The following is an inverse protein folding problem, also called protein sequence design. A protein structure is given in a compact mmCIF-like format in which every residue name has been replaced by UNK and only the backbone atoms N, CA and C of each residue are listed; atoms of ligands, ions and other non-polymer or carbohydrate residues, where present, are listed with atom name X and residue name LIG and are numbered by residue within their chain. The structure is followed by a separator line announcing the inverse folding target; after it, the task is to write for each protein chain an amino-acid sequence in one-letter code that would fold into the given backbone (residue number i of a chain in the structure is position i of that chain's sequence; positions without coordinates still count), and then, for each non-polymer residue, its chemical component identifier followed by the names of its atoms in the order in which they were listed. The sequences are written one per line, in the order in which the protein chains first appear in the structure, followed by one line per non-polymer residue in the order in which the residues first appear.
data_IF_418041712790
#
_entry.id   IF_418041712790
#
_cell.length_a   1.000
_cell.length_b   1.000
_cell.length_c   1.000
_cell.angle_alpha   90.00
_cell.angle_beta   90.00
_cell.angle_gamma   90.00
#
_symmetry.space_group_name_H-M   'P 1'
#
loop_
_entity.id
_entity.type
_entity.pdbx_description
1 polymer ?
#
# COMPACT_ATOMS: atom_id res chain seq x y z
N UNK A 1 -6.06 17.34 3.18
CA UNK A 1 -4.88 16.56 4.17
C UNK A 1 -4.18 18.02 4.35
N UNK A 2 -3.89 18.23 5.85
CA UNK A 2 -2.85 19.14 6.62
C UNK A 2 -1.26 18.45 6.22
N UNK A 3 -0.42 19.19 6.01
CA UNK A 3 0.97 18.76 5.99
C UNK A 3 1.59 17.35 7.09
N UNK A 4 1.01 18.03 8.05
CA UNK A 4 1.07 16.67 9.44
C UNK A 4 0.52 15.05 9.17
N UNK A 5 -0.88 15.34 8.49
CA UNK A 5 -1.61 14.42 8.09
C UNK A 5 -0.14 13.64 6.70
N UNK A 6 -0.06 14.43 5.76
CA UNK A 6 0.85 13.90 4.62
C UNK A 6 2.18 12.99 4.93
N UNK A 7 2.73 13.57 6.48
CA UNK A 7 3.79 12.94 6.73
C UNK A 7 3.62 11.72 7.88
N UNK A 8 2.35 11.55 8.52
CA UNK A 8 1.91 10.47 8.82
C UNK A 8 1.61 9.34 8.03
N UNK A 9 1.04 9.65 6.91
CA UNK A 9 0.63 8.74 5.21
C UNK A 9 1.95 8.38 4.87
N UNK A 10 3.00 9.28 4.79
CA UNK A 10 4.24 8.88 4.63
C UNK A 10 4.99 7.83 5.32
N UNK A 11 4.72 8.20 6.99
CA UNK A 11 5.40 7.01 7.71
C UNK A 11 4.80 5.76 7.13
N UNK A 12 3.60 5.43 7.61
CA UNK A 12 2.42 4.76 7.34
C UNK A 12 3.34 3.97 5.68
N UNK A 13 2.98 4.55 4.39
CA UNK A 13 3.76 4.22 3.34
C UNK A 13 4.48 3.41 3.21
N UNK A 14 5.75 4.21 3.77
CA UNK A 14 7.32 3.40 4.13
C UNK A 14 7.35 2.37 5.15
N UNK A 15 6.34 1.74 5.54
CA UNK A 15 6.49 0.83 6.51
C UNK A 15 5.90 -0.47 5.46
N UNK A 16 4.77 -0.17 4.76
CA UNK A 16 4.48 -0.89 3.88
C UNK A 16 5.66 -1.30 2.28
N UNK A 17 6.12 -0.17 1.94
CA UNK A 17 7.34 -0.08 1.03
C UNK A 17 8.55 -0.56 1.69
N UNK A 18 8.88 -1.67 1.79
CA UNK A 18 10.01 -1.87 2.32
C UNK A 18 11.31 -2.03 1.26
N UNK A 19 11.24 -1.66 0.10
CA UNK A 19 12.42 -1.85 -1.15
C UNK A 19 12.48 -0.42 -1.24
N UNK A 20 12.11 0.64 -0.70
CA UNK A 20 11.63 1.89 -0.96
C UNK A 20 11.69 2.45 -2.37
N UNK A 21 10.94 1.69 -3.54
CA UNK A 21 10.44 1.80 -4.71
C UNK A 21 9.49 3.17 -5.02
N UNK A 22 8.77 3.34 -3.87
CA UNK A 22 8.16 4.79 -3.87
C UNK A 22 6.84 3.70 -4.34
N UNK A 23 6.32 2.75 -4.70
CA UNK A 23 5.58 2.04 -4.85
C UNK A 23 4.93 0.46 -3.69
N UNK A 24 3.96 0.21 -3.22
CA UNK A 24 3.60 -0.37 -2.61
C UNK A 24 2.67 -1.77 -3.61
N UNK A 25 3.91 -3.03 -3.90
CA UNK A 25 3.71 -4.06 -4.94
C UNK A 25 2.52 -5.14 -3.79
N UNK A 26 1.93 -6.13 -4.38
CA UNK A 26 0.98 -7.16 -3.73
C UNK A 26 1.82 -8.06 -2.77
N UNK A 27 3.31 -8.44 -2.58
CA UNK A 27 4.35 -8.92 -2.10
C UNK A 27 4.03 -8.00 -0.49
N UNK A 28 4.63 -6.77 -0.22
CA UNK A 28 5.09 -5.69 0.14
C UNK A 28 3.86 -5.57 1.23
N UNK A 29 2.49 -5.59 0.69
CA UNK A 29 1.36 -5.17 1.02
C UNK A 29 0.94 -6.14 1.58
N UNK A 30 0.88 -7.68 1.10
CA UNK A 30 0.96 -8.50 2.13
C UNK A 30 1.55 -9.25 2.87
N UNK A 31 3.04 -8.57 2.71
CA UNK A 31 4.07 -8.65 4.40
C UNK A 31 3.48 -7.77 5.60
N UNK A 32 3.18 -6.58 5.09
CA UNK A 32 2.91 -5.83 5.87
C UNK A 32 1.53 -5.95 6.44
N UNK A 33 0.82 -6.63 5.90
CA UNK A 33 -0.91 -7.71 6.34
C UNK A 33 -0.75 -8.18 7.48
N UNK A 34 0.05 -9.08 6.86
CA UNK A 34 0.46 -10.31 8.33
C UNK A 34 1.21 -10.28 8.80
N UNK A 35 2.10 -9.24 9.10
CA UNK A 35 2.82 -8.28 10.54
C UNK A 35 1.36 -7.84 11.24
N UNK A 36 0.64 -7.31 10.85
CA UNK A 36 -0.49 -6.87 11.59
C UNK A 36 -1.55 -7.58 12.42
N UNK A 37 -1.52 -9.12 11.76
CA UNK A 37 -1.90 -10.44 11.77
C UNK A 37 -3.31 -10.30 11.07
N UNK A 38 -3.30 -9.69 9.84
CA UNK A 38 -4.21 -10.03 8.63
C UNK A 38 -3.15 -10.97 7.96
N UNK A 39 -4.48 -12.23 7.55
CA UNK A 39 -3.90 -12.99 6.73
C UNK A 39 -4.82 -13.36 5.59
N UNK A 40 -4.73 -12.43 4.51
CA UNK A 40 -5.40 -12.45 3.48
C UNK A 40 -4.61 -13.38 1.61
N UNK A 41 -5.44 -13.71 1.52
CA UNK A 41 -4.77 -14.42 -0.04
C UNK A 41 -4.65 -13.56 -0.89
N UNK A 42 -3.53 -13.79 -1.54
CA UNK A 42 -2.90 -13.13 -2.82
C UNK A 42 -3.99 -12.93 -3.66
N UNK A 43 -4.99 -13.68 -3.82
CA UNK A 43 -6.61 -12.61 -4.83
C UNK A 43 -6.72 -11.74 -4.21
N UNK A 44 -7.00 -11.45 -2.63
CA UNK A 44 -7.54 -10.60 -2.00
C UNK A 44 -6.67 -9.53 -1.91
N UNK A 45 -5.07 -9.48 -1.92
CA UNK A 45 -4.17 -8.28 -2.04
C UNK A 45 -4.37 -7.99 -3.75
N UNK A 46 -4.08 -9.42 -5.08
CA UNK A 46 -4.53 -8.45 -5.55
C UNK A 46 -5.89 -7.67 -6.44
N UNK A 47 -6.63 -8.34 -5.65
CA UNK A 47 -8.03 -7.31 -5.82
C UNK A 47 -8.16 -6.16 -5.28
N UNK A 48 -7.65 -5.94 -4.12
CA UNK A 48 -7.57 -4.90 -3.10
C UNK A 48 -6.18 -3.95 -3.89
N UNK A 49 -5.14 -4.41 -4.43
CA UNK A 49 -4.22 -3.38 -5.79
C UNK A 49 -5.04 -3.10 -6.70
N UNK A 50 -5.88 -3.78 -8.02
CA UNK A 50 -6.80 -3.26 -8.71
C UNK A 50 -7.50 -2.38 -8.61
N UNK A 51 -8.25 -2.26 -7.10
CA UNK A 51 -9.23 -0.91 -7.10
C UNK A 51 -8.51 -0.19 -6.76
N UNK A 52 -7.19 -0.04 -6.42
CA UNK A 52 -6.26 1.47 -5.96
C UNK A 52 -5.26 1.41 -7.26
N UNK A 53 -4.88 0.49 -8.30
CA UNK A 53 -4.04 0.62 -9.04
C UNK A 53 -4.59 1.47 -10.54
N UNK A 54 -4.43 2.99 -10.66
CA UNK A 54 -5.56 3.22 -11.80
C UNK A 54 -4.46 3.53 -12.74
N UNK A 55 -3.10 3.44 -12.81
CA UNK A 55 -2.11 3.31 -13.65
C UNK A 55 -1.84 1.40 -14.60
N UNK A 56 -2.62 0.65 -13.77
CA UNK A 56 -2.28 -0.37 -13.97
C UNK A 56 -0.63 -1.40 -13.77
N UNK A 57 -0.36 -0.80 -13.07
CA UNK A 57 1.30 -1.01 -12.79
C UNK A 57 1.38 -2.11 -11.85
N UNK A 58 0.73 -2.44 -11.23
CA UNK A 58 0.33 -4.04 -10.15
C UNK A 58 1.00 -3.60 -8.93
N UNK A 59 1.28 -2.46 -8.70
CA UNK A 59 1.45 -2.05 -7.59
C UNK A 59 0.38 -0.34 -6.55
N UNK A 60 0.40 0.10 -5.44
CA UNK A 60 -0.25 1.07 -5.12
C UNK A 60 0.37 2.21 -5.42
N UNK A 61 0.53 2.88 -6.03
CA UNK A 61 1.82 4.56 -5.73
C UNK A 61 1.09 5.37 -4.16
N UNK A 62 1.88 6.05 -3.63
CA UNK A 62 1.50 7.05 -2.47
C UNK A 62 0.25 7.86 -2.86
N UNK A 63 -0.23 8.19 -4.08
CA UNK A 63 -1.40 8.61 -4.03
C UNK A 63 -3.17 7.58 -4.23
N UNK A 64 -2.61 6.43 -4.96
CA UNK A 64 -3.44 5.30 -4.47
C UNK A 64 -3.44 4.92 -2.65
N UNK A 65 -2.59 4.77 -2.45
CA UNK A 65 -2.28 4.09 -0.43
C UNK A 65 -2.88 5.25 -0.09
N UNK A 66 -3.52 7.08 -0.63
CA UNK A 66 -3.91 8.05 0.19
C UNK A 66 -5.45 7.45 0.25
N UNK A 67 -5.83 7.22 -1.09
CA UNK A 67 -6.76 6.69 -1.16
C UNK A 67 -7.82 5.74 -0.54
N UNK A 68 -7.00 5.04 -0.35
CA UNK A 68 -6.99 3.61 0.74
C UNK A 68 -7.41 3.74 2.33
N UNK A 69 -7.22 5.28 2.30
CA UNK A 69 -7.11 5.21 3.91
C UNK A 69 -8.38 6.93 4.06
#
# INVERSE_FOLDING_TARGET
LTADQVDHFREAFNLFDTDGGGSIDIEELGSCLRSLGQNLSEKELADMIAEFDKDNTGAIGFEGFLEML
#
